data_IF_114822471108
#
_entry.id   IF_114822471108
#
_cell.length_a   1.000
_cell.length_b   1.000
_cell.length_c   1.000
_cell.angle_alpha   90.00
_cell.angle_beta   90.00
_cell.angle_gamma   90.00
#
_symmetry.space_group_name_H-M   'P 1'
#
loop_
_entity.id
_entity.type
_entity.pdbx_description
1 polymer ?
#
# COMPACT_ATOMS: atom_id res chain seq x y z
N UNK A 1 -17.74 -11.21 16.85
CA UNK A 1 -18.19 -9.83 17.12
C UNK A 1 -19.11 -9.56 16.13
N UNK A 2 -20.20 -8.55 16.15
CA UNK A 2 -21.23 -8.03 15.39
C UNK A 2 -21.47 -6.51 14.63
N UNK A 3 -21.88 -6.52 13.76
CA UNK A 3 -21.54 -4.79 12.95
C UNK A 3 -22.07 -4.06 13.74
N UNK A 4 -23.07 -3.90 14.73
CA UNK A 4 -23.29 -3.04 16.06
C UNK A 4 -21.97 -3.44 16.80
N UNK A 5 -21.60 -4.14 17.32
CA UNK A 5 -20.50 -3.72 18.31
C UNK A 5 -18.91 -3.28 17.22
N UNK A 6 -18.87 -3.39 16.29
CA UNK A 6 -17.73 -3.02 15.30
C UNK A 6 -18.52 -1.61 15.17
N UNK A 7 -19.59 -1.06 14.85
CA UNK A 7 -19.99 0.44 14.56
C UNK A 7 -19.80 1.32 15.79
N UNK A 8 -20.03 0.52 17.15
CA UNK A 8 -20.03 1.55 17.96
C UNK A 8 -18.13 1.72 18.31
N UNK A 9 -17.57 0.72 18.22
CA UNK A 9 -16.50 1.03 18.66
C UNK A 9 -15.22 1.53 17.65
N UNK A 10 -15.84 1.35 16.15
CA UNK A 10 -15.00 2.73 15.34
C UNK A 10 -15.89 3.82 14.87
N UNK A 11 -16.75 4.49 15.72
CA UNK A 11 -18.28 5.70 15.48
C UNK A 11 -18.44 5.91 14.25
N UNK A 12 -18.92 4.85 13.82
CA UNK A 12 -19.62 4.56 12.30
C UNK A 12 -21.00 4.44 12.66
N UNK A 13 -21.78 4.44 11.46
CA UNK A 13 -23.33 3.73 11.05
C UNK A 13 -23.13 2.60 11.10
N UNK A 14 -23.59 1.40 11.54
CA UNK A 14 -24.17 -0.35 11.46
C UNK A 14 -24.43 -0.48 9.61
N UNK A 15 -25.14 0.62 9.02
CA UNK A 15 -24.90 0.45 7.48
C UNK A 15 -23.25 0.90 6.74
N UNK A 16 -22.55 1.56 7.34
CA UNK A 16 -21.23 2.42 7.00
C UNK A 16 -20.55 0.86 7.13
N UNK A 17 -20.60 0.12 8.29
CA UNK A 17 -19.76 -1.10 8.29
C UNK A 17 -20.50 -2.09 7.35
N UNK A 18 -21.78 -2.55 7.35
CA UNK A 18 -22.18 -3.45 6.48
C UNK A 18 -21.42 -3.34 5.16
N UNK A 19 -21.52 -1.84 4.31
CA UNK A 19 -21.17 -1.42 3.43
C UNK A 19 -19.97 -1.67 2.85
N UNK A 20 -18.84 -1.59 4.48
CA UNK A 20 -17.46 -1.78 3.04
C UNK A 20 -16.93 -2.89 4.02
N UNK A 21 -17.89 -4.23 4.49
CA UNK A 21 -17.35 -5.61 4.75
C UNK A 21 -18.10 -6.11 3.59
N UNK A 22 -19.14 -6.08 3.21
CA UNK A 22 -20.17 -6.73 1.71
C UNK A 22 -20.35 -6.52 0.81
N UNK A 23 -20.28 -4.24 0.58
CA UNK A 23 -19.95 -4.40 -0.83
C UNK A 23 -18.94 -4.17 -0.91
N UNK A 24 -19.12 -4.77 -2.97
CA UNK A 24 -18.16 -4.38 -3.64
C UNK A 24 -17.93 -2.91 -4.07
N UNK A 25 -16.61 -2.63 -3.50
CA UNK A 25 -15.51 -1.09 -3.69
C UNK A 25 -14.48 -1.27 -4.69
N UNK A 26 -14.37 -0.62 -5.36
CA UNK A 26 -13.10 0.01 -6.05
C UNK A 26 -12.30 0.80 -5.32
N UNK A 27 -12.68 1.61 -4.42
CA UNK A 27 -11.95 2.50 -4.17
C UNK A 27 -11.99 2.74 -2.55
N UNK A 28 -10.71 2.93 -2.19
CA UNK A 28 -10.29 2.75 -0.31
C UNK A 28 -10.89 4.49 0.02
N UNK A 29 -11.97 4.19 0.98
CA UNK A 29 -12.60 5.40 1.05
C UNK A 29 -12.09 5.64 2.85
N UNK A 30 -12.75 6.76 3.41
CA UNK A 30 -11.88 6.84 4.10
C UNK A 30 -12.56 5.98 5.90
N UNK A 31 -14.00 5.53 5.89
CA UNK A 31 -15.05 4.69 6.23
C UNK A 31 -13.91 2.94 6.03
N UNK A 32 -13.21 2.93 5.38
CA UNK A 32 -12.57 1.59 4.95
C UNK A 32 -11.47 2.09 6.14
N UNK A 33 -10.53 2.90 5.79
CA UNK A 33 -9.27 3.14 6.72
C UNK A 33 -9.57 3.17 8.05
N UNK A 34 -10.70 3.74 9.19
CA UNK A 34 -10.96 3.35 10.29
C UNK A 34 -11.25 2.11 10.72
N UNK A 35 -11.78 1.51 9.61
CA UNK A 35 -12.08 -0.02 9.77
C UNK A 35 -10.75 -1.03 10.01
N UNK A 36 -9.97 -0.86 8.79
CA UNK A 36 -8.80 -1.39 8.72
C UNK A 36 -7.60 -1.20 9.93
N UNK A 37 -7.69 -0.15 10.32
CA UNK A 37 -6.84 0.51 11.71
C UNK A 37 -7.66 -0.32 13.24
N UNK A 38 -8.87 -0.10 13.19
CA UNK A 38 -10.17 -0.80 14.27
C UNK A 38 -9.41 -3.01 13.72
N UNK A 39 -9.30 -3.34 12.95
CA UNK A 39 -9.01 -4.70 12.61
C UNK A 39 -7.30 -4.60 12.47
N UNK A 40 -6.46 -3.65 12.95
CA UNK A 40 -4.66 -3.70 13.16
C UNK A 40 -4.56 -4.40 11.66
N UNK A 41 -4.85 -3.92 10.86
CA UNK A 41 -4.49 -4.29 8.90
C UNK A 41 -4.34 -3.25 8.57
N UNK A 42 -3.30 -3.19 8.10
CA UNK A 42 -2.73 -2.23 6.75
C UNK A 42 -3.84 -2.19 5.41
N UNK A 43 -4.22 -1.14 5.46
CA UNK A 43 -4.98 -0.81 3.89
C UNK A 43 -3.95 -0.68 2.81
N UNK A 44 -2.94 -0.82 3.13
CA UNK A 44 -1.96 -0.92 1.60
C UNK A 44 -0.98 -2.46 2.40
N UNK A 45 -1.21 -3.08 1.76
CA UNK A 45 -0.97 -4.18 1.63
C UNK A 45 -0.14 -4.80 0.54
N UNK A 46 0.71 -3.91 -0.40
CA UNK A 46 1.34 -3.97 -0.85
C UNK A 46 2.95 -3.50 -0.06
N UNK A 47 3.61 -3.99 0.76
CA UNK A 47 4.90 -3.86 1.58
C UNK A 47 5.47 -3.03 0.68
N UNK A 48 6.12 -1.57 1.40
CA UNK A 48 6.50 -0.46 1.11
C UNK A 48 7.97 -0.86 0.82
N UNK A 49 8.57 -2.13 1.17
CA UNK A 49 9.54 -2.63 0.67
C UNK A 49 10.03 -2.55 -0.28
N UNK A 50 10.40 -2.03 -1.45
CA UNK A 50 10.81 -1.82 -3.27
C UNK A 50 11.88 -3.60 -3.14
N UNK A 51 12.22 -3.86 -2.02
CA UNK A 51 12.94 -5.33 -1.93
C UNK A 51 11.63 -6.28 -2.27
N UNK A 52 10.69 -6.43 -1.70
CA UNK A 52 9.78 -7.48 -2.12
C UNK A 52 8.95 -7.37 -3.35
N UNK A 53 9.31 -6.60 -4.05
CA UNK A 53 8.44 -5.77 -5.84
C UNK A 53 9.46 -6.86 -6.10
N UNK A 54 9.05 -8.30 -6.95
CA UNK A 54 9.64 -8.64 -7.57
C UNK A 54 9.62 -8.01 -8.93
N UNK A 55 9.32 -7.57 -9.48
CA UNK A 55 8.81 -6.70 -10.80
C UNK A 55 10.18 -5.66 -10.71
N UNK A 56 10.53 -4.89 -9.90
CA UNK A 56 11.49 -3.90 -9.64
C UNK A 56 12.77 -4.75 -9.08
N UNK A 57 12.68 -5.51 -8.36
CA UNK A 57 14.10 -6.71 -8.39
C UNK A 57 14.50 -7.24 -9.79
N UNK A 58 14.09 -7.94 -10.38
CA UNK A 58 13.98 -8.45 -11.81
C UNK A 58 14.39 -7.30 -12.74
N UNK A 59 14.50 -6.43 -12.79
CA UNK A 59 14.34 -5.19 -13.56
C UNK A 59 15.82 -5.13 -13.10
N UNK A 60 15.95 -4.84 -11.97
CA UNK A 60 17.36 -4.27 -11.22
C UNK A 60 18.61 -5.63 -11.55
N UNK A 61 17.71 -6.70 -11.42
CA UNK A 61 19.19 -7.88 -11.71
C UNK A 61 19.23 -7.80 -13.66
N UNK A 62 18.43 -7.52 -14.32
CA UNK A 62 18.53 -7.68 -15.48
C UNK A 62 19.33 -6.45 -16.06
N UNK A 63 19.86 -5.38 -14.92
CA UNK A 63 20.44 -4.05 -15.57
C UNK A 63 21.71 -3.80 -14.91
N UNK A 64 21.76 -4.79 -13.82
CA UNK A 64 23.00 -3.90 -12.95
C UNK A 64 24.07 -5.00 -13.57
N UNK A 65 25.37 -4.71 -13.73
CA UNK A 65 26.48 -5.07 -14.27
C UNK A 65 27.08 -5.57 -12.83
N UNK A 66 26.95 -5.59 -11.78
CA UNK A 66 27.52 -5.86 -10.37
C UNK A 66 28.18 -4.70 -10.08
N UNK A 67 28.89 -4.11 -10.85
CA UNK A 67 29.86 -3.10 -10.20
C UNK A 67 29.40 -1.97 -9.05
N UNK A 68 29.73 -1.19 -8.47
CA UNK A 68 29.46 -0.36 -7.81
C UNK A 68 29.46 1.22 -8.45
N UNK A 69 30.24 1.34 -9.33
CA UNK A 69 29.85 2.49 -10.62
C UNK A 69 28.41 2.29 -11.26
N UNK A 70 28.10 1.33 -11.67
CA UNK A 70 27.01 1.29 -12.34
C UNK A 70 25.89 1.42 -11.66
N UNK A 71 25.83 0.65 -10.28
CA UNK A 71 24.94 1.06 -8.96
C UNK A 71 24.35 2.51 -8.62
N UNK A 72 25.76 3.41 -8.99
CA UNK A 72 25.80 4.44 -8.20
C UNK A 72 24.61 5.51 -9.30
N UNK A 73 25.02 5.21 -10.71
CA UNK A 73 23.92 5.08 -12.01
C UNK A 73 22.77 4.90 -12.09
N UNK A 74 22.35 4.07 -11.58
CA UNK A 74 21.10 3.62 -11.41
C UNK A 74 20.69 4.57 -10.57
N UNK A 75 20.82 4.27 -9.48
CA UNK A 75 20.58 5.52 -8.15
C UNK A 75 20.14 6.98 -8.25
N UNK A 76 21.10 7.21 -9.48
CA UNK A 76 21.07 9.15 -9.62
C UNK A 76 19.49 8.39 -10.79
N UNK A 77 19.43 7.91 -11.44
CA UNK A 77 18.31 7.88 -12.72
C UNK A 77 17.19 8.02 -11.69
N UNK A 78 17.38 6.60 -10.79
CA UNK A 78 15.79 6.78 -9.76
C UNK A 78 15.51 8.11 -8.98
N UNK A 79 16.59 8.56 -8.57
CA UNK A 79 15.97 9.76 -7.99
C UNK A 79 15.77 11.01 -8.77
N UNK A 80 16.28 11.00 -9.62
CA UNK A 80 15.82 11.86 -11.00
C UNK A 80 14.49 11.82 -11.30
N UNK A 81 14.24 10.53 -11.55
CA UNK A 81 12.94 10.14 -11.84
C UNK A 81 11.61 10.45 -11.14
N UNK A 82 12.10 10.30 -9.31
CA UNK A 82 11.12 11.08 -8.37
C UNK A 82 11.33 12.35 -8.38
N UNK A 83 12.47 13.48 -8.75
CA UNK A 83 11.96 14.55 -8.89
C UNK A 83 11.47 15.03 -10.10
N UNK A 84 11.82 14.65 -11.19
CA UNK A 84 10.67 14.74 -12.33
C UNK A 84 9.40 14.69 -12.17
N UNK A 85 8.81 14.49 -11.37
CA UNK A 85 7.49 13.49 -10.79
C UNK A 85 6.92 14.27 -9.49
N UNK A 86 7.39 15.38 -9.12
CA UNK A 86 7.25 16.41 -7.84
C UNK A 86 6.72 17.48 -8.34
#
# INVERSE_FOLDING_TARGET
>A
MTTVSIAKACGMNQSQVHRNLYGKRCRVTQSLKVLCDYANLSVYTASNDPRESVVLMEALGAIWDGSEKHAKRLAKLLFAHRDANL
#
